data_IF_237479137810
#
_entry.id   IF_237479137810
#
_cell.length_a   1.000
_cell.length_b   1.000
_cell.length_c   1.000
_cell.angle_alpha   90.00
_cell.angle_beta   90.00
_cell.angle_gamma   90.00
#
_symmetry.space_group_name_H-M   'P 1'
#
loop_
_entity.id
_entity.type
_entity.pdbx_description
1 polymer ?
#
# COMPACT_ATOMS: atom_id res chain seq x y z
N UNK A 1 -15.13 29.15 -49.07
CA UNK A 1 -13.72 29.23 -47.78
C UNK A 1 -13.58 28.81 -46.71
N UNK A 2 -13.66 27.12 -46.72
CA UNK A 2 -13.22 27.29 -44.90
C UNK A 2 -12.16 26.54 -44.92
N UNK A 3 -11.12 27.08 -44.20
CA UNK A 3 -10.05 27.05 -43.58
C UNK A 3 -10.23 25.84 -42.32
N UNK A 4 -10.05 24.53 -42.73
CA UNK A 4 -9.80 23.44 -42.25
C UNK A 4 -8.62 22.99 -41.37
N UNK A 5 -8.41 23.54 -40.07
CA UNK A 5 -7.12 23.94 -38.82
C UNK A 5 -7.09 22.11 -38.69
N UNK A 6 -6.02 21.29 -39.74
CA UNK A 6 -5.49 20.12 -39.35
C UNK A 6 -4.33 20.04 -38.21
N UNK A 7 -4.46 19.57 -37.04
CA UNK A 7 -2.96 19.94 -35.86
C UNK A 7 -2.18 18.79 -36.99
N UNK A 8 -0.99 19.30 -36.26
CA UNK A 8 0.08 18.05 -36.94
C UNK A 8 0.41 16.43 -35.69
N UNK A 9 0.09 15.41 -36.26
CA UNK A 9 0.86 13.84 -35.66
C UNK A 9 2.16 14.33 -35.01
N UNK A 10 2.36 13.85 -33.29
CA UNK A 10 3.82 13.91 -33.11
C UNK A 10 4.31 12.24 -33.82
N UNK A 11 5.63 12.58 -34.02
CA UNK A 11 5.92 11.48 -34.82
C UNK A 11 7.05 10.69 -33.39
N UNK A 12 6.64 9.36 -33.10
CA UNK A 12 8.04 8.76 -32.10
C UNK A 12 9.28 9.05 -32.44
N UNK A 13 9.99 9.45 -31.65
CA UNK A 13 11.62 9.01 -31.54
C UNK A 13 12.18 7.63 -31.08
N UNK A 14 11.93 6.86 -31.74
CA UNK A 14 12.53 5.42 -31.44
C UNK A 14 14.21 5.59 -31.63
N UNK A 15 14.57 5.89 -30.24
CA UNK A 15 16.08 5.88 -30.48
C UNK A 15 16.71 4.40 -30.25
N UNK A 16 17.31 3.24 -30.62
CA UNK A 16 18.55 2.72 -30.61
C UNK A 16 19.32 3.46 -30.33
N UNK A 17 20.25 3.13 -28.95
CA UNK A 17 21.49 3.14 -28.63
C UNK A 17 22.07 1.59 -27.73
N UNK A 18 22.72 1.05 -28.91
CA UNK A 18 23.30 -0.42 -28.75
C UNK A 18 24.91 0.37 -27.97
N UNK A 19 25.35 0.09 -26.34
CA UNK A 19 26.67 -0.04 -26.21
C UNK A 19 26.97 -0.78 -24.70
N UNK A 20 27.66 -2.03 -25.39
CA UNK A 20 27.88 -3.12 -24.79
C UNK A 20 29.51 -2.44 -23.43
N UNK A 21 28.98 -3.06 -22.56
CA UNK A 21 30.98 -2.49 -22.21
C UNK A 21 30.26 -3.70 -20.50
N UNK A 22 30.99 -4.65 -21.10
CA UNK A 22 31.58 -5.70 -20.59
C UNK A 22 33.02 -5.01 -19.04
N UNK A 23 31.90 -4.79 -17.80
CA UNK A 23 32.84 -4.89 -16.28
C UNK A 23 32.76 -6.00 -15.30
N UNK A 24 34.00 -6.66 -15.30
CA UNK A 24 34.44 -7.48 -14.37
C UNK A 24 34.20 -7.30 -13.26
N UNK A 25 33.63 -8.07 -12.11
CA UNK A 25 33.24 -7.52 -10.99
C UNK A 25 34.36 -8.84 -10.39
N UNK A 26 35.25 -8.36 -9.42
CA UNK A 26 35.92 -9.78 -8.51
C UNK A 26 35.17 -9.97 -7.60
N UNK A 27 35.15 -11.30 -7.27
CA UNK A 27 34.74 -12.04 -5.89
C UNK A 27 35.56 -11.37 -4.64
N UNK A 28 34.62 -11.39 -3.68
CA UNK A 28 35.13 -10.12 -2.17
C UNK A 28 34.41 -10.98 -1.52
N UNK A 29 34.95 -12.40 -1.35
CA UNK A 29 34.28 -13.13 0.25
C UNK A 29 34.82 -12.36 1.22
N UNK A 30 33.48 -11.35 2.11
CA UNK A 30 33.79 -11.14 3.64
C UNK A 30 33.96 -12.13 4.01
N UNK A 31 35.08 -12.28 5.04
CA UNK A 31 34.91 -13.42 5.95
C UNK A 31 33.70 -12.73 7.66
N UNK A 32 33.50 -13.77 7.91
CA UNK A 32 33.06 -13.40 8.96
C UNK A 32 33.73 -13.64 10.10
N UNK A 33 33.93 -12.66 11.43
CA UNK A 33 34.56 -12.97 11.96
C UNK A 33 34.23 -14.03 13.38
N UNK A 34 34.99 -14.95 14.23
CA UNK A 34 34.68 -15.40 14.87
C UNK A 34 33.55 -15.18 15.79
N UNK A 35 32.25 -15.25 16.09
CA UNK A 35 31.44 -16.32 17.65
C UNK A 35 32.65 -15.54 18.99
N UNK A 36 32.02 -14.58 19.56
CA UNK A 36 32.44 -14.05 21.02
C UNK A 36 30.81 -14.19 21.87
N UNK A 37 30.48 -15.01 22.31
CA UNK A 37 29.52 -15.27 22.98
C UNK A 37 30.23 -14.35 24.19
N UNK A 38 28.95 -13.57 24.22
CA UNK A 38 28.71 -12.70 25.82
C UNK A 38 28.06 -12.84 26.78
N UNK A 39 27.57 -13.82 27.85
CA UNK A 39 26.15 -14.21 28.81
C UNK A 39 26.10 -13.10 29.08
N UNK A 40 25.20 -12.19 29.17
CA UNK A 40 24.58 -11.40 30.52
C UNK A 40 23.30 -11.81 30.79
N UNK A 41 23.08 -12.20 31.49
CA UNK A 41 21.93 -13.09 32.44
C UNK A 41 21.72 -11.67 33.29
N UNK A 42 20.46 -11.41 33.04
CA UNK A 42 19.78 -9.89 34.03
C UNK A 42 18.48 -10.33 33.33
N UNK A 43 17.23 -11.25 34.28
CA UNK A 43 16.07 -11.03 34.52
C UNK A 43 15.52 -9.64 34.34
N UNK A 44 14.92 -9.85 33.04
CA UNK A 44 13.52 -9.04 33.54
C UNK A 44 12.04 -9.38 33.23
N UNK A 45 11.19 -10.11 34.22
CA UNK A 45 10.32 -11.00 34.14
C UNK A 45 9.63 -11.14 32.99
N UNK A 46 9.79 -12.30 32.48
CA UNK A 46 8.65 -13.01 31.72
C UNK A 46 6.96 -13.17 32.29
N UNK A 47 6.63 -12.51 32.33
CA UNK A 47 4.90 -12.62 32.15
C UNK A 47 4.13 -11.40 30.92
N UNK A 48 4.00 -12.03 29.46
CA UNK A 48 3.90 -11.93 28.49
C UNK A 48 3.98 -12.74 27.37
N UNK A 49 3.52 -13.86 27.53
CA UNK A 49 2.97 -15.04 26.34
C UNK A 49 2.91 -14.24 25.16
N UNK A 50 3.60 -14.42 24.00
CA UNK A 50 3.20 -14.84 22.82
C UNK A 50 1.97 -14.30 22.03
N UNK A 51 1.13 -13.39 22.19
CA UNK A 51 0.36 -12.68 21.83
C UNK A 51 1.17 -12.10 20.21
N UNK A 52 0.95 -12.60 19.44
CA UNK A 52 1.25 -11.67 18.10
C UNK A 52 0.47 -10.81 17.97
N UNK A 53 1.07 -9.91 18.33
CA UNK A 53 0.18 -8.24 18.44
C UNK A 53 -1.29 -8.30 17.51
N UNK A 54 -1.91 -8.57 17.57
CA UNK A 54 -3.57 -8.56 16.16
C UNK A 54 -3.58 -6.71 15.57
N UNK A 55 -3.32 -7.04 14.64
CA UNK A 55 -3.34 -6.15 13.91
C UNK A 55 -4.67 -5.41 14.28
N UNK A 56 -4.29 -3.88 14.05
CA UNK A 56 -5.72 -3.56 14.15
C UNK A 56 -6.75 -2.98 12.73
N UNK A 57 -7.81 -3.60 12.07
CA UNK A 57 -8.21 -3.87 11.64
C UNK A 57 -9.51 -2.78 11.28
N UNK A 58 -9.96 -2.59 10.14
CA UNK A 58 -10.98 -1.80 9.81
C UNK A 58 -12.24 -2.20 10.79
N UNK A 59 -13.77 -1.36 10.39
CA UNK A 59 -14.70 -1.82 10.90
C UNK A 59 -15.44 -3.26 9.97
N UNK A 60 -15.44 -3.22 8.30
CA UNK A 60 -15.99 -4.33 7.41
C UNK A 60 -14.67 -4.90 6.91
N UNK A 61 -13.65 -4.22 6.67
CA UNK A 61 -12.27 -4.44 6.09
C UNK A 61 -11.51 -4.86 7.14
N UNK A 62 -10.78 -6.46 6.87
CA UNK A 62 -9.66 -6.71 7.14
C UNK A 62 -8.55 -6.32 6.20
N UNK A 63 -7.26 -5.56 7.04
CA UNK A 63 -6.24 -5.63 5.97
C UNK A 63 -5.45 -6.63 6.33
N UNK A 64 -5.07 -7.04 4.63
CA UNK A 64 -4.10 -8.33 4.20
C UNK A 64 -2.71 -7.87 4.69
N UNK A 65 -2.14 -9.07 4.34
CA UNK A 65 -0.62 -9.48 4.70
C UNK A 65 0.01 -8.29 4.17
N UNK A 66 0.32 -7.78 2.94
CA UNK A 66 0.97 -6.73 2.37
C UNK A 66 1.01 -5.49 2.95
N UNK A 67 -0.13 -5.17 3.12
CA UNK A 67 -0.41 -3.89 4.18
C UNK A 67 -0.09 -3.81 5.53
N UNK A 68 -0.95 -5.39 6.45
CA UNK A 68 -0.06 -5.04 7.50
C UNK A 68 1.76 -5.16 7.76
N UNK A 69 2.37 -5.76 6.45
CA UNK A 69 3.53 -5.98 6.67
C UNK A 69 4.49 -4.31 6.28
N UNK A 70 3.86 -3.61 5.64
CA UNK A 70 4.19 -2.16 4.99
C UNK A 70 4.30 -1.65 6.41
N UNK A 71 2.91 -1.50 7.08
CA UNK A 71 2.47 -0.64 8.41
C UNK A 71 3.28 -0.91 9.54
N UNK A 72 3.24 -2.39 9.54
CA UNK A 72 4.54 -2.87 10.72
C UNK A 72 5.95 -2.64 10.49
N UNK A 73 6.55 -2.08 9.61
CA UNK A 73 8.30 -2.10 8.60
C UNK A 73 8.13 -0.70 9.21
N UNK A 74 7.52 0.09 9.92
CA UNK A 74 7.70 1.06 10.61
C UNK A 74 6.84 1.54 11.65
N UNK A 75 7.76 1.73 13.44
CA UNK A 75 6.91 1.55 14.00
C UNK A 75 6.33 2.82 14.45
N UNK A 76 7.00 4.07 13.64
CA UNK A 76 5.73 5.69 13.58
C UNK A 76 4.67 5.06 13.31
N UNK A 77 4.82 4.23 11.45
CA UNK A 77 3.48 4.57 10.75
C UNK A 77 2.39 3.44 11.63
N UNK A 78 3.38 2.49 12.22
CA UNK A 78 2.30 1.74 13.40
C UNK A 78 1.34 2.57 13.99
N UNK A 79 1.74 3.30 15.23
CA UNK A 79 1.46 4.10 16.12
C UNK A 79 0.80 4.91 15.37
N UNK A 80 0.67 5.48 14.30
CA UNK A 80 -0.07 6.27 13.41
C UNK A 80 -1.60 5.37 13.02
N UNK A 81 -1.57 4.17 12.06
CA UNK A 81 -2.31 3.60 11.99
C UNK A 81 -3.34 3.08 13.19
N UNK A 82 -2.79 2.79 14.22
CA UNK A 82 -3.59 2.25 15.33
C UNK A 82 -4.18 3.45 16.03
N UNK A 83 -3.50 4.80 16.11
CA UNK A 83 -4.06 6.36 16.20
C UNK A 83 -5.43 6.40 15.34
N UNK A 84 -5.82 5.49 14.38
CA UNK A 84 -6.74 6.13 13.48
C UNK A 84 -8.27 5.64 14.42
N UNK A 85 -9.15 6.10 14.00
CA UNK A 85 -11.09 5.39 14.46
C UNK A 85 -10.64 4.35 13.52
N UNK A 86 -11.45 2.97 13.68
CA UNK A 86 -11.99 2.06 13.03
C UNK A 86 -12.71 2.11 11.83
N UNK A 87 -13.36 3.44 11.42
CA UNK A 87 -13.63 3.90 10.34
C UNK A 87 -12.67 4.69 9.33
N UNK A 88 -11.66 5.17 9.44
CA UNK A 88 -10.38 5.57 9.41
C UNK A 88 -9.86 4.28 8.68
N UNK A 89 -9.24 3.32 9.77
CA UNK A 89 -8.27 2.08 9.20
C UNK A 89 -9.50 1.20 7.95
N UNK A 90 -11.39 1.15 8.18
CA UNK A 90 -11.52 0.99 6.77
C UNK A 90 -11.41 1.20 5.62
N UNK A 91 -11.55 3.00 5.90
CA UNK A 91 -11.53 3.36 4.66
C UNK A 91 -9.88 3.19 3.97
N UNK A 92 -8.95 3.61 4.81
CA UNK A 92 -8.03 2.88 4.32
C UNK A 92 -7.83 1.74 3.19
N UNK A 93 -8.35 0.71 3.98
CA UNK A 93 -8.25 -1.29 4.11
C UNK A 93 -9.10 -1.16 2.58
N UNK A 94 -10.12 -0.33 2.17
CA UNK A 94 -10.91 -0.53 1.19
C UNK A 94 -10.62 -0.19 0.12
N UNK A 95 -10.08 1.02 0.12
CA UNK A 95 -9.30 2.10 -0.51
C UNK A 95 -8.44 0.88 -1.61
N UNK A 96 -7.15 0.29 -0.46
CA UNK A 96 -6.20 -0.56 -1.20
C UNK A 96 -6.95 -1.97 -1.97
N UNK A 97 -7.59 -2.21 -1.23
CA UNK A 97 -8.42 -3.62 -1.75
C UNK A 97 -9.14 -3.22 -2.96
N UNK A 98 -9.34 -1.96 -3.62
CA UNK A 98 -10.47 -2.10 -4.67
C UNK A 98 -9.46 -1.78 -6.34
N UNK A 99 -8.17 -1.79 -5.88
CA UNK A 99 -7.27 -2.18 -6.19
C UNK A 99 -6.81 -3.47 -7.37
N UNK A 100 -7.33 -3.21 -9.05
CA UNK A 100 -7.41 -4.35 -9.40
C UNK A 100 -6.19 -5.07 -10.14
N UNK A 101 -5.00 -4.45 -9.97
CA UNK A 101 -3.94 -4.89 -10.21
C UNK A 101 -2.78 -4.68 -9.63
N UNK A 102 -1.63 -5.49 -9.24
CA UNK A 102 -1.12 -5.27 -7.92
C UNK A 102 -0.08 -4.17 -7.92
N UNK A 103 0.84 -4.00 -8.86
CA UNK A 103 1.59 -2.57 -9.44
C UNK A 103 0.38 -1.64 -8.72
N UNK A 104 -0.85 -0.94 -9.15
CA UNK A 104 -1.41 -0.15 -8.01
C UNK A 104 -2.02 -0.36 -6.63
N UNK A 105 -2.19 -1.68 -6.36
CA UNK A 105 -2.32 -2.14 -4.93
C UNK A 105 -0.73 -1.52 -3.99
N UNK A 106 0.08 -2.01 -4.22
CA UNK A 106 1.37 -1.81 -4.53
C UNK A 106 1.99 0.03 -4.01
N UNK A 107 1.54 0.63 -5.49
CA UNK A 107 1.44 2.20 -4.93
C UNK A 107 0.07 2.89 -3.84
N UNK A 108 -0.71 1.78 -3.60
CA UNK A 108 -1.58 2.24 -2.52
C UNK A 108 -1.37 2.53 -1.18
N UNK A 109 -0.71 1.36 -1.37
CA UNK A 109 0.23 0.69 -0.07
C UNK A 109 1.12 2.26 0.38
N UNK A 110 1.85 2.28 -0.26
CA UNK A 110 3.06 3.10 -0.21
C UNK A 110 2.70 4.65 -0.03
N UNK A 111 1.60 5.46 -0.80
CA UNK A 111 0.54 6.19 -0.47
C UNK A 111 -0.39 6.29 0.55
N UNK A 112 -0.67 5.24 1.36
CA UNK A 112 -0.98 4.74 2.69
C UNK A 112 -0.42 5.31 4.05
N UNK A 113 1.37 4.80 3.73
CA UNK A 113 1.89 5.20 4.30
C UNK A 113 2.47 6.72 4.66
N UNK A 114 2.95 7.03 3.34
CA UNK A 114 3.17 8.61 3.24
C UNK A 114 1.66 9.58 3.90
N UNK A 115 0.55 9.13 3.38
CA UNK A 115 -0.35 10.03 4.05
C UNK A 115 -0.73 10.01 5.49
N UNK A 116 -0.35 8.37 6.12
CA UNK A 116 -0.61 8.49 7.76
C UNK A 116 0.68 9.40 8.35
N UNK A 117 1.61 9.37 7.78
CA UNK A 117 2.74 10.78 7.94
C UNK A 117 2.53 12.05 8.22
N UNK A 118 1.89 12.42 6.53
CA UNK A 118 1.10 13.71 6.85
C UNK A 118 0.21 14.15 7.89
N UNK A 119 0.01 13.29 8.33
CA UNK A 119 -1.27 13.66 9.20
C UNK A 119 -2.48 13.07 8.86
N UNK A 120 -2.60 12.29 7.64
CA UNK A 120 -4.37 12.18 6.89
C UNK A 120 -5.04 10.99 7.91
N UNK A 121 -6.17 11.29 8.04
CA UNK A 121 -6.95 10.26 8.64
C UNK A 121 -7.83 9.44 7.40
N UNK A 122 -7.80 10.11 6.15
CA UNK A 122 -8.50 9.13 4.96
C UNK A 122 -7.67 9.21 3.96
N UNK A 123 -7.68 8.03 3.08
CA UNK A 123 -7.02 8.18 1.45
C UNK A 123 -7.69 9.40 0.85
N UNK A 124 -6.80 10.10 -0.04
CA UNK A 124 -7.15 11.38 -0.84
C UNK A 124 -7.82 10.77 -1.66
N UNK A 125 -8.84 11.60 -2.53
CA UNK A 125 -9.61 11.03 -3.68
C UNK A 125 -10.62 9.71 -3.75
N UNK A 126 -10.36 9.74 -2.64
CA UNK A 126 -11.53 8.33 -2.31
C UNK A 126 -12.97 8.98 -1.70
N UNK A 127 -14.05 8.13 -2.53
CA UNK A 127 -15.34 9.25 -2.18
C UNK A 127 -16.25 8.39 -0.98
N UNK A 128 -15.53 7.22 -0.19
CA UNK A 128 -15.79 6.30 1.05
C UNK A 128 -16.03 4.86 0.67
N UNK A 129 -15.68 4.30 1.62
CA UNK A 129 -15.94 2.81 1.59
C UNK A 129 -17.91 2.65 1.45
N UNK A 130 -17.90 1.43 0.47
CA UNK A 130 -19.33 1.65 0.26
C UNK A 130 -20.07 0.07 0.71
N UNK A 131 -19.17 -0.64 1.23
CA UNK A 131 -19.47 -1.46 2.30
C UNK A 131 -20.26 -1.27 3.89
N UNK A 132 -20.09 0.39 3.82
CA UNK A 132 -20.39 0.33 5.39
C UNK A 132 -21.91 0.17 6.00
N UNK A 133 -22.33 -0.08 6.47
CA UNK A 133 -23.69 -0.33 7.39
C UNK A 133 -24.58 0.78 7.50
N UNK A 134 -23.34 2.08 8.07
CA UNK A 134 -24.22 3.43 8.61
C UNK A 134 -25.28 3.82 7.18
N UNK A 135 -24.58 4.13 6.23
CA UNK A 135 -25.05 5.16 5.26
C UNK A 135 -24.77 4.34 3.85
N UNK A 136 -26.13 4.04 3.34
CA UNK A 136 -26.70 3.68 2.10
C UNK A 136 -25.22 4.37 0.30
N UNK A 137 -25.05 3.67 0.16
CA UNK A 137 -24.15 3.84 -1.07
C UNK A 137 -25.42 5.14 -2.18
N UNK A 138 -24.44 6.57 -1.86
CA UNK A 138 -24.92 7.39 -3.49
C UNK A 138 -25.63 6.57 -4.16
N UNK A 139 -26.52 7.19 -5.33
CA UNK A 139 -26.80 6.77 -6.87
C UNK A 139 -25.95 6.82 -7.00
N UNK A 140 -24.73 7.39 -7.25
CA UNK A 140 -23.73 7.02 -8.52
C UNK A 140 -22.70 6.09 -7.97
N UNK A 141 -22.49 6.04 -6.44
CA UNK A 141 -21.84 4.70 -5.90
C UNK A 141 -22.43 3.84 -6.33
N UNK A 142 -23.69 3.61 -6.50
CA UNK A 142 -24.56 2.09 -6.69
C UNK A 142 -24.22 1.93 -7.86
N UNK A 143 -24.48 2.83 -8.71
CA UNK A 143 -24.22 2.67 -10.34
C UNK A 143 -22.65 2.16 -10.91
N UNK A 144 -21.92 2.90 -10.62
CA UNK A 144 -20.46 3.09 -10.79
C UNK A 144 -19.86 1.89 -10.36
N UNK A 145 -19.82 1.87 -8.91
CA UNK A 145 -18.83 0.91 -8.19
C UNK A 145 -19.45 -0.33 -7.92
N UNK A 146 -20.79 -0.71 -7.92
CA UNK A 146 -21.58 -1.82 -7.32
C UNK A 146 -22.30 -2.32 -8.38
N UNK A 147 -23.05 -1.82 -9.53
CA UNK A 147 -24.00 -2.13 -10.58
C UNK A 147 -22.58 -2.81 -11.32
N UNK A 148 -21.78 -1.70 -11.90
CA UNK A 148 -21.19 -2.33 -12.99
C UNK A 148 -20.00 -2.95 -12.66
N UNK A 149 -19.75 -3.15 -11.33
CA UNK A 149 -18.88 -4.45 -10.85
C UNK A 149 -19.10 -6.39 -11.08
N UNK A 150 -20.57 -6.12 -10.37
CA UNK A 150 -21.49 -7.20 -10.70
C UNK A 150 -21.30 -8.02 -12.18
N UNK A 151 -21.75 -6.85 -13.05
CA UNK A 151 -21.82 -7.05 -14.46
C UNK A 151 -20.60 -7.80 -15.23
N UNK A 152 -19.34 -7.15 -14.29
CA UNK A 152 -18.01 -7.70 -15.56
C UNK A 152 -17.29 -8.51 -14.95
N UNK A 153 -17.79 -9.21 -13.40
CA UNK A 153 -17.53 -10.45 -13.01
C UNK A 153 -18.04 -11.22 -12.90
N UNK A 154 -19.51 -11.22 -14.05
CA UNK A 154 -20.37 -12.53 -13.99
C UNK A 154 -20.28 -13.38 -15.66
#
# INVERSE_FOLDING_TARGET
MPVRLEAPQARKRTRRFRLTMDILLPSGQARQPPFRSESMNASVASLGGLMASAFSHGTVHEAREDLQAAVRSDPEILLLWESLTSLGRNEFICWVDDAKQATTRQRRIERTCEALLEGKKRPCCWAGCIHRTDKAPSRWQQAVLIDRKAKNGS
#
